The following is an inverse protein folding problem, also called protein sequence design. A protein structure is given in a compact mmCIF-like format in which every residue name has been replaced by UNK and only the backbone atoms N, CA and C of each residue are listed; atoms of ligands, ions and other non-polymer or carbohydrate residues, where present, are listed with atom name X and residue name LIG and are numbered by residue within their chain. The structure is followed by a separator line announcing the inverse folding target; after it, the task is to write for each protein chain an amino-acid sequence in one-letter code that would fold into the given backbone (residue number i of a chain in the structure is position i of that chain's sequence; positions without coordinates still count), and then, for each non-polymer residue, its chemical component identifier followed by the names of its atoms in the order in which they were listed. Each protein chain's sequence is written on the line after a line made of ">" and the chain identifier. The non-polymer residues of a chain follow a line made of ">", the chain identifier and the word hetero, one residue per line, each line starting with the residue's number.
data_IF_691413159887
#
_entry.id   IF_691413159887
#
_cell.length_a   1.000
_cell.length_b   1.000
_cell.length_c   1.000
_cell.angle_alpha   90.00
_cell.angle_beta   90.00
_cell.angle_gamma   90.00
#
_symmetry.space_group_name_H-M   'P 1'
#
loop_
_entity.id
_entity.type
_entity.pdbx_description
1 polymer ?
#
# COMPACT_ATOMS: atom_id res chain seq x y z
N UNK A 1 10.18 22.99 20.14
CA UNK A 1 9.73 22.26 21.02
C UNK A 1 8.75 21.63 20.53
N UNK A 2 7.19 22.36 20.63
CA UNK A 2 5.95 21.33 20.36
C UNK A 2 5.48 20.16 19.19
N UNK A 3 6.20 21.28 18.03
CA UNK A 3 5.93 21.03 16.71
C UNK A 3 6.65 19.33 16.37
N UNK A 4 8.47 19.80 17.22
CA UNK A 4 9.08 18.30 16.79
C UNK A 4 8.51 17.29 17.82
N UNK A 5 8.08 17.56 19.19
CA UNK A 5 6.91 16.43 19.48
C UNK A 5 6.20 15.71 18.78
N UNK A 6 4.95 16.56 18.37
CA UNK A 6 4.06 16.18 17.42
C UNK A 6 4.67 14.88 16.00
N UNK A 7 5.75 15.98 15.52
CA UNK A 7 6.12 15.01 14.39
C UNK A 7 6.78 13.76 15.10
N UNK A 8 7.64 13.55 16.21
CA UNK A 8 7.88 12.47 16.84
C UNK A 8 6.88 11.64 17.14
N UNK A 9 6.37 11.90 17.92
CA UNK A 9 4.77 10.79 18.00
C UNK A 9 4.01 10.42 16.66
N UNK A 10 4.01 11.21 15.84
CA UNK A 10 3.38 10.50 14.56
C UNK A 10 3.97 9.81 13.48
N UNK A 11 5.24 10.31 14.20
CA UNK A 11 6.55 8.93 13.21
C UNK A 11 6.88 7.75 13.75
N UNK A 12 6.55 7.63 15.13
CA UNK A 12 6.83 6.58 15.75
C UNK A 12 5.33 5.50 15.27
N UNK A 13 4.43 6.34 15.97
CA UNK A 13 2.79 6.12 15.53
C UNK A 13 2.76 5.44 13.69
N UNK A 14 3.43 5.98 12.80
CA UNK A 14 3.51 5.36 11.31
C UNK A 14 4.56 4.65 11.34
N UNK A 15 5.78 4.51 12.01
CA UNK A 15 6.72 3.20 12.22
C UNK A 15 6.18 1.88 12.95
N UNK A 16 5.33 1.59 14.14
CA UNK A 16 4.81 1.08 14.57
C UNK A 16 3.56 0.32 13.96
N UNK A 17 3.23 1.11 13.22
CA UNK A 17 1.44 0.36 12.41
C UNK A 17 2.55 0.03 10.97
N UNK A 18 3.51 0.68 10.26
CA UNK A 18 4.13 0.37 8.71
C UNK A 18 5.18 -1.18 9.31
N UNK A 19 5.52 -1.16 11.02
CA UNK A 19 6.05 -2.80 10.75
C UNK A 19 4.86 -4.20 11.36
N UNK A 20 3.76 -3.55 11.39
CA UNK A 20 2.89 -4.81 11.30
C UNK A 20 2.69 -5.32 9.91
N UNK A 21 2.64 -6.35 9.65
CA UNK A 21 2.60 -6.94 8.35
C UNK A 21 1.21 -6.93 7.75
N UNK A 22 1.14 -6.12 6.74
CA UNK A 22 0.18 -5.50 5.59
C UNK A 22 -1.20 -7.15 5.77
N UNK A 23 -2.39 -6.72 6.02
CA UNK A 23 -3.49 -7.37 5.77
C UNK A 23 -3.40 -8.14 4.54
N UNK A 24 -3.67 -9.27 4.28
CA UNK A 24 -4.25 -9.91 3.53
C UNK A 24 -5.55 -9.72 2.86
N UNK A 25 -6.51 -9.68 3.81
CA UNK A 25 -8.17 -9.18 3.81
C UNK A 25 -8.34 -8.47 3.00
N UNK A 26 -9.41 -7.46 1.72
CA UNK A 26 -9.61 -6.53 1.10
C UNK A 26 -9.84 -5.46 2.20
N UNK A 27 -10.89 -5.72 3.15
CA UNK A 27 -11.34 -4.72 3.79
C UNK A 27 -10.02 -3.96 5.24
N UNK A 28 -9.50 -5.22 5.63
CA UNK A 28 -8.63 -4.80 6.65
C UNK A 28 -7.19 -4.28 5.74
N UNK A 29 -6.92 -4.29 5.02
CA UNK A 29 -5.81 -3.66 3.93
C UNK A 29 -5.94 -2.78 3.17
N UNK A 30 -7.15 -2.09 3.27
CA UNK A 30 -7.96 -0.60 2.80
C UNK A 30 -8.12 0.02 4.24
N UNK A 31 -8.34 -0.34 4.99
CA UNK A 31 -8.41 0.57 6.24
C UNK A 31 -6.53 0.54 6.83
N UNK A 32 -5.68 -0.64 6.40
CA UNK A 32 -4.58 -0.47 6.45
C UNK A 32 -3.84 0.82 6.09
N UNK A 33 -4.16 1.21 5.03
CA UNK A 33 -3.54 1.39 3.68
C UNK A 33 -4.22 3.25 4.13
N UNK A 34 -5.24 3.49 4.45
CA UNK A 34 -5.99 4.90 5.21
C UNK A 34 -5.33 5.19 5.53
N UNK A 35 -4.89 4.17 7.02
CA UNK A 35 -3.88 4.60 8.20
C UNK A 35 -3.10 5.00 8.03
N UNK A 36 -2.38 4.64 7.18
CA UNK A 36 -1.16 4.94 6.68
C UNK A 36 -0.73 6.46 6.19
N UNK A 37 -1.89 6.47 4.81
CA UNK A 37 -2.17 7.72 4.48
C UNK A 37 -2.46 8.79 5.84
N UNK A 38 -2.90 8.79 6.45
CA UNK A 38 -3.56 9.72 7.27
C UNK A 38 -2.77 9.95 8.27
N UNK A 39 -1.26 9.09 8.36
CA UNK A 39 -0.32 9.17 9.50
C UNK A 39 0.95 9.57 8.63
N UNK A 40 0.64 9.62 7.53
CA UNK A 40 2.18 10.49 6.06
C UNK A 40 1.21 12.35 5.96
N UNK A 41 -0.25 12.30 5.94
CA UNK A 41 -0.24 13.76 5.92
C UNK A 41 -0.33 14.57 7.63
N UNK A 42 -0.54 13.83 8.51
CA UNK A 42 -0.27 14.15 9.63
C UNK A 42 1.24 15.02 9.94
N UNK A 43 1.91 13.84 9.53
CA UNK A 43 3.21 13.81 9.62
C UNK A 43 4.12 14.97 8.88
N UNK A 44 3.28 15.24 7.35
CA UNK A 44 4.10 16.45 7.01
C UNK A 44 3.54 17.47 7.20
N UNK A 45 2.02 17.57 7.83
CA UNK A 45 1.45 18.82 8.79
C UNK A 45 3.05 19.34 9.75
N UNK A 46 3.10 18.42 10.84
CA UNK A 46 4.15 18.86 11.35
C UNK A 46 5.42 19.07 11.13
N UNK A 47 6.07 18.38 9.72
CA UNK A 47 6.90 18.89 9.31
C UNK A 47 7.62 20.40 9.09
N UNK A 48 6.31 20.98 8.67
CA UNK A 48 6.26 22.30 7.85
C UNK A 48 6.92 23.54 8.90
N UNK A 49 6.08 22.75 10.13
CA UNK A 49 6.41 23.70 11.36
C UNK A 49 7.87 23.10 12.06
N UNK A 50 8.48 22.96 11.35
CA UNK A 50 9.68 22.52 12.50
C UNK A 50 10.65 23.08 12.39
N UNK A 51 11.61 23.95 13.14
CA UNK A 51 12.83 24.74 13.15
C UNK A 51 13.94 23.67 13.46
N UNK A 52 15.00 24.21 13.03
CA UNK A 52 16.42 23.26 13.30
C UNK A 52 16.73 23.37 14.90
N UNK A 53 16.45 22.21 15.45
CA UNK A 53 16.84 21.79 16.85
C UNK A 53 18.16 23.06 17.42
N UNK A 54 17.81 23.53 18.55
CA UNK A 54 19.05 24.13 19.49
C UNK A 54 19.13 24.01 20.65
N UNK A 55 18.84 23.06 20.92
CA UNK A 55 19.22 22.18 22.01
C UNK A 55 19.95 20.84 21.93
N UNK A 56 20.42 20.07 22.73
CA UNK A 56 21.12 19.06 22.84
C UNK A 56 19.87 17.69 23.08
N UNK A 57 18.92 17.85 23.92
CA UNK A 57 17.52 17.08 23.75
C UNK A 57 16.95 17.23 22.52
N UNK A 58 16.13 18.02 21.95
CA UNK A 58 15.84 18.29 20.27
C UNK A 58 17.09 17.72 19.16
N UNK A 59 17.82 18.02 19.12
CA UNK A 59 18.76 17.20 18.68
C UNK A 59 18.82 15.76 18.86
N UNK A 60 18.94 15.33 19.69
CA UNK A 60 18.42 13.76 19.83
C UNK A 60 17.26 13.54 19.55
N UNK A 61 15.99 13.76 19.83
CA UNK A 61 14.59 13.60 19.00
C UNK A 61 15.11 13.50 17.66
N UNK A 62 15.36 14.45 17.40
CA UNK A 62 15.56 14.82 15.75
C UNK A 62 16.58 13.59 15.21
N UNK A 63 17.44 13.02 16.17
CA UNK A 63 18.39 11.74 15.12
C UNK A 63 17.36 10.59 15.17
N UNK A 64 16.27 10.60 16.22
CA UNK A 64 15.40 9.32 16.38
C UNK A 64 14.62 9.62 15.26
N UNK A 65 13.89 10.71 14.80
CA UNK A 65 12.85 10.83 14.32
C UNK A 65 13.85 10.41 12.53
N UNK A 66 14.76 10.55 12.40
CA UNK A 66 15.31 10.32 11.15
C UNK A 66 15.92 8.83 11.02
N UNK A 67 16.12 8.49 12.28
CA UNK A 67 15.95 6.57 12.61
C UNK A 67 15.34 6.00 12.48
N UNK A 68 13.60 6.21 12.95
CA UNK A 68 12.24 5.93 12.24
C UNK A 68 12.56 5.92 10.98
N UNK A 69 12.55 7.35 10.29
CA UNK A 69 11.55 7.39 9.03
C UNK A 69 12.92 6.71 8.04
N UNK A 70 14.07 6.24 8.05
CA UNK A 70 14.93 4.88 7.56
C UNK A 70 13.96 3.81 7.88
N UNK A 71 13.46 3.22 8.78
CA UNK A 71 12.52 2.30 8.97
C UNK A 71 11.42 2.49 8.21
N UNK A 72 10.82 3.06 8.31
CA UNK A 72 9.86 3.80 7.45
C UNK A 72 9.97 3.28 6.10
N UNK A 73 10.58 3.82 5.46
CA UNK A 73 11.15 3.94 4.16
C UNK A 73 11.23 2.89 3.26
N UNK A 74 11.66 2.09 4.61
CA UNK A 74 11.85 0.87 4.31
C UNK A 74 10.70 -0.31 3.91
N UNK A 75 9.84 -0.41 5.23
CA UNK A 75 8.97 -1.39 4.85
C UNK A 75 7.55 -0.68 3.85
N UNK A 76 7.54 0.83 3.56
CA UNK A 76 6.52 1.21 2.66
C UNK A 76 7.44 0.88 1.25
N UNK A 77 8.87 1.02 1.27
CA UNK A 77 9.16 0.21 0.07
C UNK A 77 8.74 -2.01 -0.39
N UNK A 78 8.81 -2.22 0.95
CA UNK A 78 8.25 -3.66 0.71
C UNK A 78 7.03 -3.56 0.69
N UNK A 79 6.16 -2.55 1.24
CA UNK A 79 4.82 -2.71 0.91
C UNK A 79 4.12 -2.46 -0.63
N UNK A 80 4.87 -1.65 -0.96
CA UNK A 80 4.97 -0.97 -2.60
C UNK A 80 5.43 -2.79 -3.30
N UNK A 81 6.28 -2.97 -2.88
CA UNK A 81 6.93 -4.62 -3.97
C UNK A 81 5.82 -5.37 -3.60
N UNK A 82 5.04 -5.38 -2.51
CA UNK A 82 3.86 -6.44 -2.58
C UNK A 82 2.76 -6.53 -3.63
N UNK A 83 2.39 -4.98 -3.35
CA UNK A 83 1.06 -4.75 -4.40
C UNK A 83 1.72 -4.35 -5.52
N UNK A 84 2.61 -3.98 -5.87
CA UNK A 84 3.37 -4.47 -7.41
C UNK A 84 3.40 -5.91 -8.21
N UNK A 85 3.47 -6.67 -7.15
CA UNK A 85 3.79 -8.25 -7.25
C UNK A 85 2.19 -8.80 -7.55
N UNK A 86 0.95 -8.39 -6.49
CA UNK A 86 -0.42 -8.64 -6.79
C UNK A 86 -0.85 -8.16 -8.04
N UNK A 87 -0.62 -7.02 -8.76
CA UNK A 87 -0.62 -6.32 -9.49
C UNK A 87 -0.59 -7.55 -11.01
N UNK A 88 0.72 -7.55 -11.44
CA UNK A 88 1.27 -8.31 -12.10
C UNK A 88 0.71 -9.91 -12.35
N UNK A 89 0.50 -10.16 -10.58
CA UNK A 89 -0.18 -11.33 -10.83
C UNK A 89 -1.33 -11.42 -11.32
N UNK A 90 -2.61 -10.20 -11.02
CA UNK A 90 -3.82 -10.59 -11.57
C UNK A 90 -3.92 -10.42 -13.04
N UNK A 91 -2.77 -9.19 -13.67
CA UNK A 91 -2.75 -9.35 -15.42
C UNK A 91 -2.48 -10.90 -16.07
N UNK A 92 -1.36 -11.38 -15.89
CA UNK A 92 -1.50 -12.97 -15.62
C UNK A 92 -1.94 -13.85 -15.72
N UNK A 93 -2.88 -13.80 -14.78
CA UNK A 93 -4.25 -14.82 -14.41
C UNK A 93 -5.28 -14.28 -15.67
N UNK A 94 -4.87 -12.71 -16.02
CA UNK A 94 -6.57 -12.63 -16.84
C UNK A 94 -5.85 -13.08 -18.10
N UNK A 95 -4.69 -12.72 -18.80
CA UNK A 95 -3.66 -13.29 -19.92
C UNK A 95 -4.30 -14.95 -20.05
N UNK A 96 -4.17 -16.21 -18.88
CA UNK A 96 -4.30 -17.21 -18.88
C UNK A 96 -5.71 -17.49 -19.47
N UNK A 97 -6.80 -16.60 -18.42
CA UNK A 97 -7.74 -17.30 -19.30
C UNK A 97 -8.21 -16.89 -20.58
N UNK A 98 -7.85 -16.11 -20.94
CA UNK A 98 -8.08 -15.54 -22.63
C UNK A 98 -7.75 -16.71 -23.67
N UNK A 99 -6.49 -17.39 -22.99
CA UNK A 99 -5.45 -18.20 -23.58
C UNK A 99 -6.42 -19.83 -23.62
N UNK A 100 -7.29 -20.07 -22.61
CA UNK A 100 -7.72 -21.42 -22.02
C UNK A 100 -9.43 -21.42 -22.63
N UNK A 101 -9.38 -20.21 -23.70
CA UNK A 101 -11.00 -20.57 -24.43
C UNK A 101 -10.92 -20.94 -25.54
N UNK A 102 -10.89 -22.15 -26.24
CA UNK A 102 -10.69 -23.01 -27.69
C UNK A 102 -11.99 -22.94 -27.68
N UNK A 103 -13.47 -22.16 -27.17
CA UNK A 103 -14.90 -22.89 -27.22
C UNK A 103 -15.16 -21.86 -27.15
N UNK A 104 -15.10 -20.30 -27.60
CA UNK A 104 -15.42 -18.99 -27.99
C UNK A 104 -16.02 -18.97 -29.73
N UNK A 105 -15.73 -20.29 -30.14
CA UNK A 105 -16.35 -20.40 -31.87
C UNK A 105 -18.36 -19.66 -31.51
N UNK A 106 -18.62 -19.16 -32.52
CA UNK A 106 -20.20 -18.66 -32.47
C UNK A 106 -20.57 -20.24 -32.54
N UNK A 107 -21.61 -20.42 -31.44
CA UNK A 107 -22.47 -21.08 -30.87
C UNK A 107 -23.11 -21.44 -32.77
N UNK A 108 -23.35 -22.83 -33.03
CA UNK A 108 -24.13 -22.69 -34.24
C UNK A 108 -25.28 -22.98 -33.63
N UNK A 109 -26.10 -21.75 -34.15
CA UNK A 109 -27.86 -21.67 -33.33
C UNK A 109 -28.64 -22.93 -34.34
N UNK A 110 -29.32 -23.53 -33.55
CA UNK A 110 -29.65 -24.95 -33.22
C UNK A 110 -30.10 -25.39 -35.31
N UNK A 111 -29.57 -25.64 -35.95
CA UNK A 111 -30.44 -25.95 -37.10
C UNK A 111 -30.61 -27.43 -36.78
N UNK A 112 -32.14 -27.61 -36.50
CA UNK A 112 -32.88 -28.59 -36.91
C UNK A 112 -33.43 -28.27 -38.45
N UNK A 113 -33.01 -29.10 -39.48
CA UNK A 113 -33.98 -29.67 -40.08
C UNK A 113 -34.77 -30.55 -40.81
N UNK A 114 -35.17 -31.18 -39.87
CA UNK A 114 -36.50 -31.84 -40.08
C UNK A 114 -36.76 -32.02 -41.90
N UNK A 115 -36.77 -32.49 -42.41
CA UNK A 115 -37.53 -32.90 -43.62
C UNK A 115 -37.38 -34.11 -44.28
N UNK A 116 -38.17 -34.99 -43.94
CA UNK A 116 -38.57 -35.94 -44.66
C UNK A 116 -38.83 -35.83 -46.47
N UNK A 117 -38.32 -36.66 -46.97
CA UNK A 117 -38.45 -37.58 -48.22
C UNK A 117 -37.17 -38.38 -48.93
#
# INVERSE_FOLDING_TARGET
>A
MAQLRSLYETTKALYDHVTVPMPKDGEARDTYIETVNELLERREHYMDGVRPPESEAETRIAREIIRLSKGIAKELESGKSLIQKDIRSHEQRKRAVQYENPYSGPTPDGVFVDSKK
#
